data_IF_300580720339
#
_entry.id   IF_300580720339
#
_cell.length_a   1.000
_cell.length_b   1.000
_cell.length_c   1.000
_cell.angle_alpha   90.00
_cell.angle_beta   90.00
_cell.angle_gamma   90.00
#
_symmetry.space_group_name_H-M   'P 1'
#
loop_
_entity.id
_entity.type
_entity.pdbx_description
1 polymer ?
#
# COMPACT_ATOMS: atom_id res chain seq x y z
N UNK A 1 2.60 -7.84 -19.64
CA UNK A 1 3.22 -6.86 -19.21
C UNK A 1 2.46 -7.28 -17.64
N UNK A 2 1.59 -6.62 -16.69
CA UNK A 2 1.31 -6.45 -15.45
C UNK A 2 0.92 -7.83 -14.92
N UNK A 3 0.52 -8.85 -15.58
CA UNK A 3 0.22 -10.18 -15.40
C UNK A 3 1.44 -11.13 -15.54
N UNK A 4 2.15 -11.04 -16.03
CA UNK A 4 3.88 -11.44 -16.26
C UNK A 4 4.45 -11.03 -14.67
N UNK A 5 4.75 -9.54 -14.29
CA UNK A 5 5.23 -9.30 -13.35
C UNK A 5 4.64 -10.06 -12.26
N UNK A 6 3.28 -10.23 -12.14
CA UNK A 6 2.66 -11.06 -11.11
C UNK A 6 2.59 -12.00 -10.69
N UNK A 7 2.95 -12.81 -11.69
CA UNK A 7 3.51 -14.04 -12.30
C UNK A 7 4.80 -14.32 -11.53
N UNK A 8 5.66 -13.60 -12.22
CA UNK A 8 7.10 -13.72 -11.98
C UNK A 8 7.56 -13.30 -10.62
N UNK A 9 6.99 -12.51 -9.80
CA UNK A 9 7.07 -12.22 -8.43
C UNK A 9 6.12 -13.41 -7.56
N UNK A 10 5.58 -14.01 -8.35
CA UNK A 10 4.77 -15.25 -7.54
C UNK A 10 3.99 -14.78 -6.48
N UNK A 11 3.57 -13.55 -6.64
CA UNK A 11 1.86 -13.17 -6.52
C UNK A 11 0.76 -13.96 -6.52
N UNK A 12 0.76 -14.33 -8.09
CA UNK A 12 -0.03 -14.93 -8.57
C UNK A 12 -0.69 -16.39 -7.89
N UNK A 13 0.35 -16.75 -6.98
CA UNK A 13 -0.13 -17.73 -6.49
C UNK A 13 -0.49 -17.78 -4.81
N UNK A 14 -1.10 -16.38 -4.50
CA UNK A 14 -1.57 -15.94 -3.09
C UNK A 14 -3.27 -15.96 -3.59
N UNK A 15 -3.72 -17.04 -2.77
CA UNK A 15 -5.08 -17.17 -3.38
C UNK A 15 -6.03 -16.94 -1.95
N UNK A 16 -5.37 -17.15 -0.67
CA UNK A 16 -6.12 -16.98 0.97
C UNK A 16 -5.19 -16.39 1.47
N UNK A 17 -5.84 -16.25 2.75
CA UNK A 17 -5.09 -15.44 3.83
C UNK A 17 -3.69 -16.81 4.47
N UNK A 18 -3.86 -17.79 4.17
CA UNK A 18 -2.76 -18.72 4.86
C UNK A 18 -1.14 -18.60 4.37
N UNK A 19 -1.20 -18.19 2.80
CA UNK A 19 -0.11 -17.56 2.47
C UNK A 19 1.05 -16.31 2.76
N UNK A 20 -0.20 -15.74 4.09
CA UNK A 20 0.69 -14.18 4.31
C UNK A 20 1.51 -14.99 4.80
N UNK A 21 2.56 -14.64 5.02
CA UNK A 21 4.02 -14.39 6.22
C UNK A 21 4.05 -13.31 7.33
N UNK A 22 4.09 -14.11 8.77
CA UNK A 22 4.00 -13.97 10.01
C UNK A 22 4.24 -12.36 10.00
N UNK A 23 5.36 -11.85 9.24
CA UNK A 23 5.72 -10.25 8.77
C UNK A 23 4.79 -10.03 7.74
N UNK A 24 3.44 -9.43 7.65
CA UNK A 24 2.88 -9.09 6.86
C UNK A 24 3.57 -7.43 6.08
N UNK A 25 4.17 -6.87 6.53
CA UNK A 25 4.78 -5.67 5.88
C UNK A 25 6.16 -6.20 5.26
N UNK A 26 7.08 -6.89 5.74
CA UNK A 26 8.16 -7.92 4.94
C UNK A 26 7.62 -8.54 4.33
N UNK A 27 6.70 -9.07 4.00
CA UNK A 27 5.95 -10.33 3.07
C UNK A 27 5.23 -9.62 1.96
N UNK A 28 4.37 -8.53 1.79
CA UNK A 28 4.19 -7.77 1.33
C UNK A 28 5.21 -6.72 0.26
N UNK A 29 5.80 -6.46 1.05
CA UNK A 29 6.90 -5.59 0.74
C UNK A 29 7.85 -6.58 -0.38
N UNK A 30 7.89 -7.75 -0.57
CA UNK A 30 9.06 -8.40 -1.03
C UNK A 30 8.32 -8.85 -2.16
N UNK A 31 7.26 -9.12 -2.52
CA UNK A 31 6.53 -8.88 -4.06
C UNK A 31 6.54 -7.47 -4.34
N UNK A 32 6.49 -6.40 -3.86
CA UNK A 32 6.58 -4.91 -4.66
C UNK A 32 8.50 -5.02 -5.24
N UNK A 33 9.27 -5.45 -4.13
CA UNK A 33 10.63 -5.18 -4.70
C UNK A 33 10.81 -6.62 -5.84
N UNK A 34 10.75 -7.47 -5.79
CA UNK A 34 10.55 -8.83 -7.34
C UNK A 34 9.74 -8.17 -8.21
N UNK A 35 8.80 -7.65 -8.29
CA UNK A 35 8.12 -6.85 -9.17
C UNK A 35 9.12 -5.86 -9.56
N UNK A 36 9.34 -5.12 -9.16
CA UNK A 36 10.61 -3.76 -9.36
C UNK A 36 11.68 -4.59 -10.31
N UNK A 37 12.28 -5.58 -9.56
CA UNK A 37 13.35 -6.48 -10.35
C UNK A 37 12.89 -6.50 -11.56
N UNK A 38 12.02 -7.36 -11.38
CA UNK A 38 11.63 -7.59 -12.66
C UNK A 38 11.00 -6.53 -14.24
N UNK A 39 10.52 -5.73 -13.33
CA UNK A 39 10.32 -4.81 -14.13
C UNK A 39 11.20 -4.59 -15.43
N UNK A 40 12.44 -4.17 -14.38
CA UNK A 40 13.89 -3.65 -14.58
C UNK A 40 14.74 -4.35 -15.71
N UNK A 41 14.48 -5.56 -15.11
CA UNK A 41 15.08 -7.42 -16.12
C UNK A 41 14.48 -7.27 -17.32
N UNK A 42 13.04 -6.81 -17.45
CA UNK A 42 12.24 -6.65 -18.94
C UNK A 42 12.86 -5.21 -19.81
N UNK A 43 13.40 -4.21 -19.39
CA UNK A 43 13.64 -3.32 -19.39
C UNK A 43 12.77 -2.55 -19.89
N UNK A 44 12.13 -2.18 -18.41
CA UNK A 44 10.88 -1.65 -18.62
C UNK A 44 11.51 -0.04 -17.87
N UNK A 45 11.81 0.69 -18.51
CA UNK A 45 12.59 1.89 -17.74
C UNK A 45 10.91 2.90 -16.89
N UNK A 46 11.22 3.46 -15.99
CA UNK A 46 10.29 4.16 -14.80
C UNK A 46 9.39 3.24 -14.10
N UNK A 47 9.58 2.00 -14.31
CA UNK A 47 9.18 1.44 -12.87
C UNK A 47 9.44 1.59 -12.14
N UNK A 48 8.86 2.41 -10.90
CA UNK A 48 9.68 2.61 -9.69
C UNK A 48 8.63 1.72 -8.50
N UNK A 49 8.80 1.24 -7.50
CA UNK A 49 8.09 0.87 -6.42
C UNK A 49 7.05 1.21 -5.73
N UNK A 50 6.75 2.40 -6.06
CA UNK A 50 5.30 3.04 -6.05
C UNK A 50 4.70 3.14 -7.05
N UNK A 51 4.73 2.23 -8.10
CA UNK A 51 4.41 1.48 -9.16
C UNK A 51 3.88 -0.24 -8.89
N UNK A 52 5.22 -0.74 -8.35
CA UNK A 52 4.84 -2.15 -7.81
C UNK A 52 3.58 -2.24 -6.56
N UNK A 53 4.18 -1.38 -5.37
CA UNK A 53 2.78 -0.94 -4.73
C UNK A 53 1.82 -1.00 -5.09
N UNK A 54 1.17 -0.54 -5.93
CA UNK A 54 0.23 -0.24 -6.35
C UNK A 54 -0.47 -1.81 -7.48
N UNK A 55 0.54 -2.06 -7.77
CA UNK A 55 -0.10 -3.69 -8.50
C UNK A 55 -0.64 -4.49 -7.25
N UNK A 56 0.78 -4.30 -6.41
CA UNK A 56 0.76 -5.66 -5.31
C UNK A 56 -0.67 -5.61 -4.60
N UNK A 57 -1.08 -4.42 -3.87
CA UNK A 57 -1.48 -3.59 -3.13
C UNK A 57 -3.40 -3.95 -3.72
N UNK A 58 -3.59 -3.36 -4.83
CA UNK A 58 -4.91 -4.11 -5.56
C UNK A 58 -5.04 -5.24 -5.69
N UNK A 59 -3.90 -5.92 -6.25
CA UNK A 59 -3.85 -7.93 -6.11
C UNK A 59 -4.23 -8.38 -5.21
N UNK A 60 -4.21 -8.14 -3.86
CA UNK A 60 -4.03 -8.34 -2.71
C UNK A 60 -5.11 -8.25 -2.25
N UNK A 61 -5.59 -6.84 -2.06
CA UNK A 61 -7.05 -6.70 -2.12
C UNK A 61 -8.14 -7.28 -3.06
N UNK A 62 -7.94 -7.02 -3.63
CA UNK A 62 -8.97 -8.00 -4.92
C UNK A 62 -9.11 -9.51 -4.76
N UNK A 63 -8.26 -10.11 -4.26
CA UNK A 63 -7.92 -11.61 -3.76
C UNK A 63 -8.66 -11.74 -2.32
N UNK A 64 -8.17 -11.08 -1.55
CA UNK A 64 -8.26 -11.17 -0.15
C UNK A 64 -9.05 -10.46 0.65
N UNK A 65 -9.21 -9.29 0.17
CA UNK A 65 -10.30 -8.45 0.85
C UNK A 65 -11.63 -8.57 0.10
N UNK A 66 -11.69 -8.62 -1.47
CA UNK A 66 -12.97 -8.60 -1.83
C UNK A 66 -13.30 -9.89 -2.39
N UNK A 67 -12.42 -11.04 -2.20
CA UNK A 67 -12.55 -12.34 -2.22
C UNK A 67 -13.39 -13.04 -0.67
N UNK A 68 -13.56 -12.31 0.15
CA UNK A 68 -14.33 -12.33 1.77
C UNK A 68 -13.82 -12.59 2.23
N UNK A 69 -12.28 -12.66 2.61
CA UNK A 69 -11.25 -13.10 4.01
C UNK A 69 -11.00 -11.87 4.58
N UNK A 70 -11.86 -10.42 4.53
CA UNK A 70 -11.33 -9.37 4.93
C UNK A 70 -11.74 -9.25 6.43
N UNK A 71 -12.22 -10.41 7.80
CA UNK A 71 -12.21 -10.54 9.11
C UNK A 71 -11.05 -11.05 9.33
N UNK A 72 -10.11 -11.72 8.17
CA UNK A 72 -9.54 -12.31 9.11
C UNK A 72 -7.83 -11.69 9.41
N UNK A 73 -6.99 -11.48 10.89
CA UNK A 73 -6.03 -10.65 11.37
C UNK A 73 -4.93 -10.37 10.04
N UNK A 74 -4.42 -11.48 9.48
CA UNK A 74 -3.27 -11.16 8.49
C UNK A 74 -3.61 -10.41 7.94
N UNK A 75 -4.68 -10.17 7.29
CA UNK A 75 -5.72 -9.52 5.98
C UNK A 75 -6.14 -8.17 6.72
N UNK A 76 -6.35 -8.11 7.60
CA UNK A 76 -6.03 -6.08 8.43
C UNK A 76 -5.46 -5.76 8.03
N UNK A 77 -4.32 -6.26 8.24
CA UNK A 77 -2.49 -5.94 8.20
C UNK A 77 -2.52 -5.45 6.46
N UNK A 78 -2.88 -5.94 5.65
CA UNK A 78 -2.57 -5.46 4.08
C UNK A 78 -2.20 -4.04 4.05
N UNK A 79 -0.85 -3.80 3.51
CA UNK A 79 -1.08 -2.42 3.05
C UNK A 79 -2.13 -1.98 2.31
N UNK A 80 -2.79 -0.68 2.23
CA UNK A 80 -4.11 -0.16 0.80
C UNK A 80 -3.12 -0.02 0.02
N UNK A 81 -3.55 0.31 -1.41
CA UNK A 81 -3.18 0.59 -2.59
C UNK A 81 -3.23 2.06 -2.63
N UNK A 82 -1.80 2.66 -2.37
CA UNK A 82 -1.78 4.62 -2.45
C UNK A 82 -1.93 4.83 -3.85
N UNK A 83 -2.36 6.08 -3.68
CA UNK A 83 -2.88 6.52 -5.16
C UNK A 83 -2.98 8.22 -4.29
N UNK A 84 -3.48 9.45 -5.91
CA UNK A 84 -3.31 10.80 -5.56
C UNK A 84 -4.83 10.87 -5.01
N UNK A 85 -5.91 10.22 -4.80
CA UNK A 85 -7.22 10.68 -4.65
C UNK A 85 -7.15 10.16 -2.91
N UNK A 86 -6.32 8.86 -2.59
CA UNK A 86 -6.20 8.53 -1.41
C UNK A 86 -5.66 9.86 -0.79
N UNK A 87 -4.47 10.54 -0.98
CA UNK A 87 -4.02 11.28 -0.76
C UNK A 87 -4.30 12.65 -1.09
N UNK A 88 -5.17 13.25 -1.46
CA UNK A 88 -6.31 14.10 -1.19
C UNK A 88 -7.04 13.72 -0.40
N UNK A 89 -7.90 13.04 -0.14
CA UNK A 89 -8.76 12.37 0.57
C UNK A 89 -8.69 12.86 2.21
N UNK A 90 -7.15 11.84 2.48
CA UNK A 90 -6.44 12.05 3.59
C UNK A 90 -6.11 13.50 4.18
N UNK A 91 -5.89 14.24 3.50
CA UNK A 91 -5.53 15.59 3.40
C UNK A 91 -6.53 16.43 4.07
N UNK A 92 -7.43 16.47 3.18
CA UNK A 92 -8.45 17.05 3.55
C UNK A 92 -9.34 16.35 5.11
N UNK A 93 -9.17 14.62 5.57
CA UNK A 93 -9.55 14.18 6.74
C UNK A 93 -9.11 14.54 7.83
N UNK A 94 -7.52 14.80 8.03
CA UNK A 94 -6.03 15.19 8.86
C UNK A 94 -7.04 16.30 9.05
N UNK A 95 -6.96 17.51 8.17
CA UNK A 95 -7.12 18.95 7.95
C UNK A 95 -8.15 19.38 9.20
N UNK A 96 -9.56 18.40 8.79
CA UNK A 96 -10.86 18.51 9.58
C UNK A 96 -10.46 18.01 11.17
N UNK A 97 -9.95 16.76 11.39
CA UNK A 97 -9.64 16.11 12.67
C UNK A 97 -7.82 16.54 13.28
N UNK A 98 -7.88 17.46 13.25
CA UNK A 98 -6.34 18.08 13.91
C UNK A 98 -5.87 17.95 15.01
N UNK A 99 -6.97 18.01 16.02
CA UNK A 99 -7.05 17.94 17.32
C UNK A 99 -6.85 17.01 18.12
N UNK A 100 -8.01 16.10 17.45
CA UNK A 100 -7.05 14.41 17.53
C UNK A 100 -6.18 12.99 17.21
N UNK A 101 -6.17 14.34 15.66
CA UNK A 101 -5.22 12.94 14.91
C UNK A 101 -4.01 13.42 14.65
N UNK A 102 -3.31 14.62 15.81
CA UNK A 102 -2.10 15.47 15.90
C UNK A 102 -0.86 14.49 15.07
N UNK A 103 -0.49 13.51 15.73
CA UNK A 103 0.60 12.14 15.32
C UNK A 103 0.33 11.99 14.22
N UNK A 104 -0.69 11.23 13.51
CA UNK A 104 -0.76 10.71 12.17
C UNK A 104 -0.71 11.71 11.21
N UNK A 105 -1.64 13.22 11.35
CA UNK A 105 -1.37 14.18 10.73
C UNK A 105 0.25 14.42 10.58
N UNK A 106 0.78 14.84 11.15
CA UNK A 106 2.36 15.58 11.13
C UNK A 106 3.23 14.28 10.70
N UNK A 107 2.94 12.83 10.89
CA UNK A 107 3.56 11.75 10.06
C UNK A 107 3.22 12.00 8.51
N UNK A 108 1.64 12.12 7.84
CA UNK A 108 1.12 12.39 6.98
C UNK A 108 2.27 13.36 6.30
N UNK A 109 2.19 14.54 7.23
CA UNK A 109 2.85 15.81 6.62
C UNK A 109 4.39 15.45 5.81
N UNK A 110 4.96 14.89 7.02
CA UNK A 110 6.56 14.77 7.14
C UNK A 110 6.24 13.42 5.36
N UNK A 111 5.52 12.54 5.49
CA UNK A 111 5.92 11.56 4.03
C UNK A 111 5.17 12.37 3.21
N UNK A 112 4.30 13.47 2.70
CA UNK A 112 3.93 14.23 1.55
C UNK A 112 5.01 15.10 1.13
N UNK A 113 5.86 16.03 1.86
CA UNK A 113 6.90 16.40 2.22
C UNK A 113 8.24 15.79 1.36
N UNK A 114 8.14 14.17 2.36
CA UNK A 114 9.23 13.93 1.45
C UNK A 114 9.61 13.30 -0.10
N UNK A 115 7.94 12.62 -0.56
CA UNK A 115 7.66 12.23 -1.78
C UNK A 115 6.24 12.65 -1.97
N UNK A 116 5.27 13.26 -2.83
CA UNK A 116 3.92 13.22 -2.76
C UNK A 116 3.54 12.39 -4.02
N UNK A 117 4.27 12.20 -4.30
CA UNK A 117 4.30 11.42 -6.28
C UNK A 117 4.27 10.20 -5.92
N UNK A 118 3.25 9.21 -5.69
CA UNK A 118 3.27 7.57 -5.74
C UNK A 118 3.81 7.16 -6.79
N UNK A 119 3.65 7.41 -7.91
CA UNK A 119 3.98 6.65 -8.92
C UNK A 119 5.48 6.72 -9.15
N UNK A 120 6.60 7.88 -8.40
CA UNK A 120 7.78 7.80 -8.32
C UNK A 120 8.62 7.54 -6.62
N UNK A 121 7.55 6.45 -6.00
CA UNK A 121 8.20 6.65 -4.65
C UNK A 121 9.58 5.41 -4.95
N UNK A 122 10.63 5.40 -3.97
CA UNK A 122 11.30 4.72 -3.66
C UNK A 122 10.51 4.15 -2.40
N UNK A 123 11.53 2.65 -2.13
CA UNK A 123 11.11 1.77 -1.03
C UNK A 123 10.78 2.53 0.19
N UNK A 124 11.64 3.70 0.55
CA UNK A 124 11.91 4.36 2.07
C UNK A 124 10.49 5.61 1.45
N UNK A 125 10.47 6.26 0.72
CA UNK A 125 8.70 7.12 0.18
C UNK A 125 8.22 6.02 0.62
N UNK A 126 7.50 4.81 -0.06
CA UNK A 126 6.61 3.92 0.52
C UNK A 126 5.78 3.84 1.80
N UNK A 127 7.45 2.93 2.73
CA UNK A 127 7.17 2.84 4.35
C UNK A 127 7.20 4.30 5.05
N UNK A 128 7.17 5.56 4.24
CA UNK A 128 7.12 6.69 5.32
C UNK A 128 5.31 7.08 5.49
N UNK A 129 4.78 6.62 4.32
CA UNK A 129 3.15 6.95 4.71
C UNK A 129 2.63 5.43 4.90
N UNK A 130 2.99 4.49 4.82
CA UNK A 130 2.27 3.31 5.25
C UNK A 130 2.46 3.33 7.04
N UNK A 131 3.58 4.20 7.61
CA UNK A 131 3.72 4.33 8.43
C UNK A 131 2.59 5.35 8.94
N UNK A 132 2.96 6.52 8.66
CA UNK A 132 1.89 7.53 8.66
C UNK A 132 -0.35 7.29 9.18
N UNK A 133 -0.33 6.50 7.70
CA UNK A 133 -1.91 5.45 7.36
C UNK A 133 -1.39 4.63 9.03
N UNK A 134 -0.47 3.59 8.87
CA UNK A 134 -0.67 2.95 10.63
C UNK A 134 -1.19 3.83 11.74
N UNK A 135 -0.36 4.96 11.92
CA UNK A 135 -1.02 5.88 12.85
C UNK A 135 -2.46 6.41 12.85
N UNK A 136 -3.05 6.67 11.45
CA UNK A 136 -4.06 7.10 11.32
C UNK A 136 -5.11 5.47 11.94
N UNK A 137 -4.90 4.84 11.24
CA UNK A 137 -5.52 3.39 11.37
C UNK A 137 -5.86 2.97 12.97
N UNK A 138 -4.57 3.00 13.65
CA UNK A 138 -4.81 3.15 14.74
C UNK A 138 -5.62 1.62 15.63
N UNK A 139 -4.87 0.60 14.77
CA UNK A 139 -5.17 -0.76 15.04
C UNK A 139 -6.65 -1.32 14.37
N UNK A 140 -7.49 -0.18 13.15
CA UNK A 140 -8.25 -0.52 12.68
C UNK A 140 -7.80 -1.35 10.94
N UNK A 141 -8.29 -2.25 10.45
CA UNK A 141 -7.93 -3.01 8.81
C UNK A 141 -7.09 -2.03 8.18
N UNK A 142 -6.12 -2.01 7.97
CA UNK A 142 -5.47 -0.73 6.79
C UNK A 142 -6.12 -0.60 5.63
N UNK A 143 -6.87 -1.49 5.07
CA UNK A 143 -7.74 -1.06 3.90
C UNK A 143 -8.98 -0.23 3.82
N UNK A 144 -9.01 0.03 5.23
CA UNK A 144 -10.35 1.04 5.75
C UNK A 144 -9.68 1.98 5.25
N UNK A 145 -8.60 2.41 5.16
CA UNK A 145 -8.37 4.11 4.98
C UNK A 145 -9.26 4.39 3.74
N UNK A 146 -8.73 3.56 2.73
CA UNK A 146 -9.43 4.18 1.06
C UNK A 146 -11.12 4.63 1.52
N UNK A 147 -12.09 4.62 2.96
CA UNK A 147 -13.04 5.50 2.88
C UNK A 147 -13.01 6.75 2.99
N UNK A 148 -11.25 7.06 2.76
CA UNK A 148 -11.31 8.55 2.26
C UNK A 148 -11.17 9.35 0.77
N UNK A 149 -11.35 7.94 0.65
CA UNK A 149 -11.15 8.31 -1.54
C UNK A 149 -11.87 9.77 -1.73
N UNK A 150 -11.70 10.91 -1.97
CA UNK A 150 -12.27 11.29 -3.11
C UNK A 150 -12.37 11.12 -4.56
N UNK A 151 -13.79 10.78 -4.89
CA UNK A 151 -13.95 10.65 -6.11
C UNK A 151 -14.28 11.76 -7.16
#
# INVERSE_FOLDING_TARGET
>A
MAFELIEASGLGQVTGPEHIGQNVDKWQMSFMKKIEAEAARLGVTDFSFGRAQKLVNIYLKTVLVCGGHHQHPSVALLHPPLDLELFKGLRSFLSKNRSAMGKARSAFIAAQKRNPRWTKFSEADYVAHIDAIKLLMAGKPLYQVEEHWEL
#
